data_IF_042377200316
#
_entry.id   IF_042377200316
#
_cell.length_a   1.000
_cell.length_b   1.000
_cell.length_c   1.000
_cell.angle_alpha   90.00
_cell.angle_beta   90.00
_cell.angle_gamma   90.00
#
_symmetry.space_group_name_H-M   'P 1'
#
loop_
_entity.id
_entity.type
_entity.pdbx_description
1 polymer ?
#
# COMPACT_ATOMS: atom_id res chain seq x y z
N UNK A 1 35.61 5.85 3.02
CA UNK A 1 34.11 6.50 3.27
C UNK A 1 32.84 5.53 2.66
N UNK A 2 32.79 4.75 3.56
CA UNK A 2 32.02 3.51 2.75
C UNK A 2 30.63 4.43 4.01
N UNK A 3 29.48 4.48 2.63
CA UNK A 3 28.47 5.25 2.77
C UNK A 3 27.65 4.17 2.75
N UNK A 4 27.24 4.02 4.16
CA UNK A 4 25.86 3.01 4.39
C UNK A 4 24.27 3.25 4.10
N UNK A 5 24.22 2.67 3.18
CA UNK A 5 22.78 2.90 2.84
C UNK A 5 22.09 1.63 4.15
N UNK A 6 21.64 2.77 4.72
CA UNK A 6 20.63 1.91 5.49
C UNK A 6 18.87 2.24 4.88
N UNK A 7 18.94 1.10 4.44
CA UNK A 7 17.65 0.34 3.82
C UNK A 7 17.01 0.57 5.25
N UNK A 8 15.90 1.26 5.36
CA UNK A 8 15.20 1.48 6.45
C UNK A 8 14.43 0.19 5.84
N UNK A 9 13.59 -0.96 6.06
CA UNK A 9 12.96 -1.85 5.81
C UNK A 9 11.84 -0.89 6.92
N UNK A 10 10.66 -0.43 6.40
CA UNK A 10 9.80 0.18 6.25
C UNK A 10 8.77 -1.06 7.14
N UNK A 11 8.89 -1.44 8.36
CA UNK A 11 7.80 -2.59 8.22
C UNK A 11 6.63 -2.33 8.23
N UNK A 12 6.10 -2.64 6.90
CA UNK A 12 4.59 -2.17 6.84
C UNK A 12 3.40 -3.27 7.13
N UNK A 13 2.79 -2.86 8.19
CA UNK A 13 2.08 -4.04 9.00
C UNK A 13 1.41 -4.90 8.30
N UNK A 14 0.87 -6.17 8.22
CA UNK A 14 0.40 -7.18 7.36
C UNK A 14 -0.62 -7.04 7.03
N UNK A 15 -2.09 -5.91 8.09
CA UNK A 15 -3.17 -5.34 7.71
C UNK A 15 -2.89 -4.39 6.46
N UNK A 16 -1.75 -3.37 6.41
CA UNK A 16 -1.71 -3.10 5.09
C UNK A 16 -1.90 -3.80 4.23
N UNK A 17 -0.86 -4.96 4.16
CA UNK A 17 -0.44 -5.47 3.03
C UNK A 17 -1.96 -5.98 2.23
N UNK A 18 -2.69 -7.07 3.54
CA UNK A 18 -4.37 -7.41 2.93
C UNK A 18 -4.53 -6.39 2.46
N UNK A 19 -5.18 -5.12 3.04
CA UNK A 19 -5.84 -4.08 2.66
C UNK A 19 -5.42 -4.12 1.34
N UNK A 20 -4.10 -3.98 0.82
CA UNK A 20 -3.76 -3.72 -0.52
C UNK A 20 -4.55 -4.64 -1.36
N UNK A 21 -4.26 -5.69 -1.10
CA UNK A 21 -4.65 -7.15 -1.55
C UNK A 21 -6.10 -7.29 -1.85
N UNK A 22 -6.95 -6.70 -1.26
CA UNK A 22 -8.22 -6.16 -0.84
C UNK A 22 -8.77 -5.62 -2.00
N UNK A 23 -7.92 -3.89 -1.74
CA UNK A 23 -8.26 -3.01 -3.15
C UNK A 23 -7.93 -3.81 -4.45
N UNK A 24 -7.24 -4.61 -4.62
CA UNK A 24 -6.97 -5.14 -6.08
C UNK A 24 -7.96 -6.26 -6.06
N UNK A 25 -8.12 -6.84 -5.72
CA UNK A 25 -9.64 -7.70 -5.78
C UNK A 25 -10.78 -6.46 -5.79
N UNK A 26 -11.00 -5.99 -5.20
CA UNK A 26 -12.12 -4.97 -5.54
C UNK A 26 -12.44 -4.50 -7.01
N UNK A 27 -10.96 -4.03 -6.98
CA UNK A 27 -10.81 -3.54 -8.64
C UNK A 27 -10.81 -4.32 -9.99
N UNK A 28 -10.24 -5.85 -9.82
CA UNK A 28 -10.73 -7.18 -10.60
C UNK A 28 -12.09 -7.11 -10.63
N UNK A 29 -12.82 -7.22 -9.24
CA UNK A 29 -14.43 -7.26 -9.09
C UNK A 29 -15.22 -5.43 -9.68
N UNK A 30 -14.86 -5.11 -10.22
CA UNK A 30 -15.01 -3.40 -10.59
C UNK A 30 -16.00 -2.71 -9.19
N UNK A 31 -15.76 -3.07 -8.18
CA UNK A 31 -15.62 -2.42 -6.99
C UNK A 31 -15.17 -1.26 -6.83
N UNK A 32 -15.34 -0.07 -7.13
CA UNK A 32 -15.00 0.95 -6.84
C UNK A 32 -14.69 1.65 -6.12
N UNK A 33 -15.93 1.47 -5.34
CA UNK A 33 -16.61 2.01 -4.20
C UNK A 33 -15.53 1.03 -2.81
N UNK A 34 -15.50 0.41 -3.05
CA UNK A 34 -14.94 -0.85 -1.79
C UNK A 34 -13.31 -0.20 -1.85
N UNK A 35 -12.86 -0.34 -3.32
CA UNK A 35 -11.46 0.43 -3.23
C UNK A 35 -11.33 1.72 -3.26
N UNK A 36 -12.06 2.64 -2.94
CA UNK A 36 -12.01 3.81 -2.72
C UNK A 36 -11.68 4.20 -0.93
N UNK A 37 -12.64 2.54 -0.08
CA UNK A 37 -12.78 3.04 1.06
C UNK A 37 -11.71 2.32 1.81
N UNK A 38 -11.07 1.20 1.12
CA UNK A 38 -9.99 0.71 1.43
C UNK A 38 -8.59 1.81 1.13
N UNK A 39 -8.44 2.03 0.23
CA UNK A 39 -7.37 3.48 0.00
C UNK A 39 -7.72 4.20 1.17
N UNK A 40 -8.48 4.47 1.84
CA UNK A 40 -9.05 5.89 2.53
C UNK A 40 -8.44 5.43 3.83
N UNK A 41 -8.87 4.45 4.55
CA UNK A 41 -8.30 3.23 5.24
C UNK A 41 -6.48 3.69 5.37
N UNK A 42 -6.21 2.53 4.49
CA UNK A 42 -4.54 2.22 4.06
C UNK A 42 -4.32 3.98 4.94
N UNK A 43 -4.80 5.21 4.23
CA UNK A 43 -4.31 6.40 4.26
C UNK A 43 -4.42 7.26 5.96
N UNK A 44 -5.38 6.22 6.76
CA UNK A 44 -5.67 6.66 8.01
C UNK A 44 -4.81 5.88 8.67
N UNK A 45 -4.15 5.01 8.48
CA UNK A 45 -3.17 4.19 9.14
C UNK A 45 -1.63 5.10 8.76
N UNK A 46 -1.83 6.54 8.24
CA UNK A 46 -0.41 6.65 7.40
C UNK A 46 0.45 5.84 6.32
N UNK A 47 -0.15 5.44 5.53
CA UNK A 47 0.20 4.76 4.72
C UNK A 47 -0.33 5.39 3.30
N UNK A 48 0.39 4.99 2.21
CA UNK A 48 -0.03 5.74 0.57
C UNK A 48 0.23 4.67 -0.15
N UNK A 49 -0.64 3.95 -0.64
CA UNK A 49 -0.68 2.58 -1.83
C UNK A 49 -0.36 3.88 -3.32
N UNK A 50 1.01 3.82 -3.75
CA UNK A 50 0.83 4.15 -5.84
C UNK A 50 1.32 3.21 -6.37
N UNK A 51 0.24 3.46 -7.22
CA UNK A 51 -0.23 2.27 -8.20
C UNK A 51 0.95 2.23 -9.34
N UNK A 52 2.13 1.32 -9.63
CA UNK A 52 3.45 1.01 -10.33
C UNK A 52 2.96 -0.02 -11.34
N UNK A 53 3.74 0.20 -12.59
CA UNK A 53 3.55 -1.02 -13.58
C UNK A 53 4.32 -2.40 -12.85
N UNK A 54 4.72 -2.27 -11.79
CA UNK A 54 5.91 -3.47 -11.25
C UNK A 54 4.03 -4.10 -10.23
N UNK A 55 3.55 -3.57 -10.02
CA UNK A 55 2.16 -3.82 -8.63
C UNK A 55 2.03 -2.61 -7.65
N UNK A 56 1.39 -2.54 -6.78
CA UNK A 56 0.81 -1.28 -5.62
C UNK A 56 1.97 -1.66 -4.94
N UNK A 57 2.96 -0.18 -4.79
CA UNK A 57 4.13 0.15 -3.80
C UNK A 57 2.96 1.01 -2.31
N UNK A 58 3.20 0.53 -1.41
CA UNK A 58 2.94 1.00 -0.52
C UNK A 58 3.87 1.69 0.40
N UNK A 59 3.94 2.95 0.60
CA UNK A 59 4.82 3.83 1.03
C UNK A 59 4.27 4.64 2.64
N UNK A 60 5.31 4.82 3.45
CA UNK A 60 4.82 5.26 5.01
C UNK A 60 4.45 7.01 4.26
N UNK A 61 3.65 7.60 4.78
CA UNK A 61 3.51 8.64 4.73
C UNK A 61 4.15 9.67 6.45
#
# INVERSE_FOLDING_TARGET
MLGLVVNIEIEIPDIIKKLTEEREQARKDKNWELADEIRNKIREEGFEIEDTKLGPKIKKL
#
